data_IF_313659730798
#
_entry.id   IF_313659730798
#
_cell.length_a   1.000
_cell.length_b   1.000
_cell.length_c   1.000
_cell.angle_alpha   90.00
_cell.angle_beta   90.00
_cell.angle_gamma   90.00
#
_symmetry.space_group_name_H-M   'P 1'
#
loop_
_entity.id
_entity.type
_entity.pdbx_description
1 polymer ?
#
# COMPACT_ATOMS: atom_id res chain seq x y z
N UNK A 1 -2.90 -5.14 93.45
CA UNK A 1 -4.03 -5.68 94.61
C UNK A 1 -3.70 -6.00 95.92
N UNK A 2 -2.97 -5.10 97.15
CA UNK A 2 -3.15 -5.30 98.42
C UNK A 2 -3.96 -5.94 98.83
N UNK A 3 -3.84 -6.84 99.34
CA UNK A 3 -5.29 -7.37 100.60
C UNK A 3 -4.64 -6.69 101.63
N UNK A 4 -6.16 -5.63 102.26
CA UNK A 4 -6.51 -5.26 103.86
C UNK A 4 -7.46 -6.42 104.76
N UNK A 5 -5.95 -7.30 105.90
CA UNK A 5 -7.30 -8.27 106.54
C UNK A 5 -8.00 -7.73 106.70
N UNK A 6 -9.77 -8.34 106.92
CA UNK A 6 -10.79 -8.30 107.68
C UNK A 6 -11.48 -7.27 106.27
N UNK A 7 -10.99 -7.07 105.29
CA UNK A 7 -11.64 -6.07 104.08
C UNK A 7 -12.32 -6.98 102.92
N UNK A 8 -13.21 -7.57 102.48
CA UNK A 8 -13.47 -8.04 101.58
C UNK A 8 -14.10 -7.40 100.22
N UNK A 9 -13.64 -7.61 99.14
CA UNK A 9 -13.51 -6.83 97.62
C UNK A 9 -14.34 -7.37 96.68
N UNK A 10 -15.26 -6.76 96.45
CA UNK A 10 -15.96 -7.38 94.73
C UNK A 10 -16.19 -6.51 93.98
N UNK A 11 -16.54 -6.73 93.03
CA UNK A 11 -17.03 -5.85 91.71
C UNK A 11 -15.65 -5.42 90.75
N UNK A 12 -14.50 -5.87 91.72
CA UNK A 12 -13.22 -5.84 90.59
C UNK A 12 -13.70 -5.87 88.79
N UNK A 13 -13.12 -4.82 88.09
CA UNK A 13 -13.45 -4.91 87.27
C UNK A 13 -15.27 -4.28 86.43
N UNK A 14 -15.49 -4.26 87.31
CA UNK A 14 -17.03 -3.03 87.13
C UNK A 14 -16.71 -1.48 87.55
N UNK A 15 -18.15 -1.60 87.04
CA UNK A 15 -17.70 0.44 87.26
C UNK A 15 -18.55 0.58 89.07
N UNK A 16 -18.63 -0.46 89.57
CA UNK A 16 -19.36 -0.40 90.88
C UNK A 16 -18.12 -1.60 92.11
N UNK A 17 -17.03 -0.82 92.86
CA UNK A 17 -16.44 -1.54 93.61
C UNK A 17 -16.68 -1.15 94.92
N UNK A 18 -17.09 -2.26 95.65
CA UNK A 18 -17.65 -2.39 96.84
C UNK A 18 -16.74 -2.94 97.93
N UNK A 19 -16.36 -2.33 99.14
CA UNK A 19 -15.16 -2.68 100.15
C UNK A 19 -16.37 -3.22 101.29
N UNK A 20 -16.09 -4.69 101.60
CA UNK A 20 -17.31 -5.02 102.38
C UNK A 20 -16.58 -5.85 104.01
N UNK A 21 -17.01 -5.57 105.24
CA UNK A 21 -16.18 -5.95 106.41
C UNK A 21 -15.99 -7.40 106.14
N UNK A 22 -15.03 -8.21 106.46
CA UNK A 22 -15.19 -9.63 106.52
C UNK A 22 -15.14 -10.28 107.74
N UNK A 23 -14.88 -9.26 108.95
CA UNK A 23 -14.67 -9.37 110.23
C UNK A 23 -13.84 -9.10 111.24
N UNK A 24 -14.08 -7.36 111.81
CA UNK A 24 -13.03 -7.10 112.65
C UNK A 24 -12.49 -5.92 111.93
N UNK A 25 -12.67 -5.31 110.81
CA UNK A 25 -12.11 -4.65 109.76
C UNK A 25 -12.32 -3.13 111.10
N UNK A 26 -11.47 -2.16 111.03
CA UNK A 26 -11.86 -0.59 111.35
C UNK A 26 -11.93 0.48 110.43
N UNK A 27 -12.18 1.15 110.76
CA UNK A 27 -13.25 2.19 109.34
C UNK A 27 -11.56 2.86 109.31
N UNK A 28 -10.30 2.83 109.64
CA UNK A 28 -9.13 3.33 108.94
C UNK A 28 -8.53 2.04 108.07
N UNK A 29 -9.36 0.98 108.11
CA UNK A 29 -8.72 -0.06 107.30
C UNK A 29 -9.42 0.23 105.93
N UNK A 30 -10.54 0.67 106.08
CA UNK A 30 -11.19 1.05 104.89
C UNK A 30 -10.79 2.14 104.31
N UNK A 31 -10.31 3.26 105.27
CA UNK A 31 -9.16 4.24 104.16
C UNK A 31 -8.54 3.87 103.77
N UNK A 32 -7.65 2.74 104.14
CA UNK A 32 -6.30 2.26 103.82
C UNK A 32 -6.25 1.29 102.66
N UNK A 33 -7.44 0.91 102.23
CA UNK A 33 -8.14 0.07 101.15
C UNK A 33 -8.43 0.98 100.14
N UNK A 34 -9.31 2.25 100.37
CA UNK A 34 -9.54 3.22 99.04
C UNK A 34 -8.04 3.42 98.57
N UNK A 35 -6.77 4.00 99.17
CA UNK A 35 -5.91 4.37 99.05
C UNK A 35 -4.89 3.19 97.83
N UNK A 36 -5.96 1.83 98.08
CA UNK A 36 -5.13 0.80 97.20
C UNK A 36 -5.99 0.87 95.91
N UNK A 37 -7.44 1.56 95.68
CA UNK A 37 -8.48 1.52 94.82
C UNK A 37 -6.81 2.23 93.21
N UNK A 38 -6.99 1.80 92.46
CA UNK A 38 -6.31 2.15 90.94
C UNK A 38 -7.75 2.18 89.88
N UNK A 39 -7.68 3.40 89.28
CA UNK A 39 -8.63 3.62 87.91
C UNK A 39 -7.85 3.02 87.18
N UNK A 40 -8.51 1.94 86.33
CA UNK A 40 -7.82 1.58 84.93
C UNK A 40 -8.69 1.36 83.68
N UNK A 41 -8.50 2.52 82.79
CA UNK A 41 -9.31 2.28 81.49
C UNK A 41 -8.51 1.40 80.80
N UNK A 42 -9.04 -0.08 80.29
CA UNK A 42 -8.53 -1.02 79.37
C UNK A 42 -9.26 -0.70 77.63
N UNK A 43 -9.89 0.42 77.31
CA UNK A 43 -9.86 0.88 76.35
C UNK A 43 -8.55 1.61 75.33
N UNK A 44 -8.10 0.67 74.01
CA UNK A 44 -7.30 1.28 73.58
C UNK A 44 -7.05 2.84 72.70
N UNK A 45 -8.57 3.61 73.08
CA UNK A 45 -8.69 4.47 72.65
C UNK A 45 -9.79 5.30 73.66
N UNK A 46 -9.27 5.86 74.95
CA UNK A 46 -10.02 6.53 75.77
C UNK A 46 -11.18 7.23 75.08
N UNK A 47 -12.35 7.17 75.42
CA UNK A 47 -12.79 8.79 74.99
C UNK A 47 -12.03 9.89 76.51
N UNK A 48 -12.09 10.75 75.74
CA UNK A 48 -11.43 12.46 77.03
C UNK A 48 -12.23 12.22 77.89
N UNK A 49 -12.46 13.37 78.66
CA UNK A 49 -13.29 14.03 79.57
C UNK A 49 -12.65 13.35 81.40
N UNK A 50 -13.83 14.13 81.94
CA UNK A 50 -13.79 13.97 83.46
C UNK A 50 -14.93 12.42 83.79
N UNK A 51 -14.25 12.19 84.44
CA UNK A 51 -14.82 10.96 85.31
C UNK A 51 -14.89 11.02 86.77
N UNK A 52 -16.41 10.98 86.76
CA UNK A 52 -16.60 10.81 88.47
C UNK A 52 -16.83 9.63 89.35
N UNK A 53 -15.91 9.63 90.15
CA UNK A 53 -16.01 8.33 91.24
C UNK A 53 -16.77 8.87 92.04
N UNK A 54 -17.61 8.27 92.81
CA UNK A 54 -18.20 8.48 94.03
C UNK A 54 -17.93 7.29 95.09
N UNK A 55 -18.01 7.59 96.26
CA UNK A 55 -17.54 7.28 97.61
C UNK A 55 -18.62 7.33 98.24
N UNK A 56 -18.97 6.37 98.89
CA UNK A 56 -20.28 6.08 100.14
C UNK A 56 -19.98 5.20 100.96
N UNK A 57 -20.19 5.02 102.12
CA UNK A 57 -20.41 4.00 103.47
C UNK A 57 -21.24 3.68 103.69
N UNK A 58 -21.48 2.66 104.20
CA UNK A 58 -23.01 2.36 104.83
C UNK A 58 -22.69 1.50 105.79
N UNK A 59 -23.23 1.75 107.12
CA UNK A 59 -23.33 0.99 108.17
C UNK A 59 -24.05 0.09 108.40
N UNK A 60 -23.96 -1.12 109.15
CA UNK A 60 -24.61 -2.38 109.66
C UNK A 60 -25.83 -2.28 109.13
N UNK A 61 -26.15 -0.76 110.32
CA UNK A 61 -27.83 -0.43 110.58
C UNK A 61 -28.31 -0.10 109.42
N UNK A 62 -27.91 0.32 108.39
CA UNK A 62 -28.56 1.04 107.12
C UNK A 62 -27.96 2.19 107.16
N UNK A 63 -27.46 2.87 107.84
CA UNK A 63 -26.77 4.35 108.02
C UNK A 63 -26.13 4.79 106.46
N UNK A 64 -26.09 5.57 106.24
CA UNK A 64 -25.58 6.13 105.14
C UNK A 64 -24.86 7.50 105.26
N UNK A 65 -23.21 7.58 104.58
CA UNK A 65 -22.42 8.73 104.78
C UNK A 65 -23.13 9.61 103.64
N UNK A 66 -22.76 10.57 103.79
CA UNK A 66 -22.73 11.57 102.09
C UNK A 66 -21.84 11.05 101.53
N UNK A 67 -21.84 11.77 99.91
CA UNK A 67 -21.04 10.75 98.53
C UNK A 67 -20.36 11.74 98.89
N UNK A 68 -18.61 11.34 98.96
CA UNK A 68 -17.87 12.27 98.43
C UNK A 68 -17.53 11.43 96.88
N UNK A 69 -16.81 12.67 96.22
CA UNK A 69 -16.84 12.38 94.55
C UNK A 69 -14.77 13.54 95.11
N UNK A 70 -14.75 12.22 93.59
CA UNK A 70 -13.51 12.62 92.96
C UNK A 70 -13.31 12.86 91.71
N UNK A 71 -12.80 13.43 91.04
CA UNK A 71 -12.96 13.44 89.74
C UNK A 71 -11.53 13.10 89.07
N UNK A 72 -11.49 12.42 88.09
CA UNK A 72 -10.43 12.07 87.07
C UNK A 72 -10.58 12.54 85.61
N UNK A 73 -9.52 13.09 85.67
CA UNK A 73 -9.60 13.87 84.26
C UNK A 73 -8.62 12.89 83.05
N UNK A 74 -9.52 12.12 82.20
CA UNK A 74 -9.11 11.69 80.90
C UNK A 74 -8.50 12.21 80.07
N UNK A 75 -7.46 12.69 79.62
CA UNK A 75 -6.87 13.36 78.02
C UNK A 75 -7.19 12.33 76.72
N UNK A 76 -7.60 12.94 76.12
CA UNK A 76 -7.25 12.75 74.86
C UNK A 76 -6.05 12.62 74.27
N UNK A 77 -5.35 11.32 74.09
CA UNK A 77 -3.70 11.52 73.37
C UNK A 77 -4.51 12.04 71.84
N UNK A 78 -3.55 13.09 71.48
CA UNK A 78 -3.80 13.51 69.51
C UNK A 78 -3.86 11.54 69.07
N UNK A 79 -4.33 12.03 68.08
CA UNK A 79 -3.80 10.74 67.40
C UNK A 79 -3.21 11.08 66.23
N UNK A 80 -2.19 10.56 65.46
CA UNK A 80 -1.36 10.22 64.37
C UNK A 80 -1.57 11.05 62.80
N UNK A 81 -1.24 11.58 62.47
CA UNK A 81 -1.35 12.64 61.55
C UNK A 81 -0.85 11.70 60.03
N UNK A 82 -1.59 10.87 59.35
CA UNK A 82 -1.31 10.07 58.65
C UNK A 82 -1.51 10.50 57.40
N UNK A 83 -0.55 10.76 56.28
CA UNK A 83 -0.97 11.53 54.82
C UNK A 83 -0.50 10.74 53.74
N UNK A 84 -1.32 9.88 53.01
CA UNK A 84 -0.85 8.70 52.10
C UNK A 84 -0.99 10.18 50.68
N UNK A 85 -1.25 11.47 50.75
CA UNK A 85 -1.45 12.39 49.32
C UNK A 85 -2.67 11.96 48.55
N UNK A 86 -2.96 12.35 47.46
CA UNK A 86 -4.14 12.35 46.55
C UNK A 86 -4.30 10.75 46.01
N UNK A 87 -5.78 10.66 45.82
CA UNK A 87 -5.91 9.24 44.80
C UNK A 87 -4.91 9.34 43.72
N UNK A 88 -4.46 8.29 43.50
CA UNK A 88 -3.81 8.08 42.18
C UNK A 88 -4.31 7.28 41.25
N UNK A 89 -4.14 7.59 40.08
CA UNK A 89 -4.48 6.86 38.61
C UNK A 89 -3.48 6.74 37.90
N UNK A 90 -2.94 5.31 37.29
CA UNK A 90 -2.07 4.93 36.54
C UNK A 90 -2.72 4.28 35.59
N UNK A 91 -1.44 4.13 34.65
CA UNK A 91 -2.05 2.85 33.42
C UNK A 91 -1.44 1.42 33.57
N UNK A 92 -2.95 0.87 33.07
CA UNK A 92 -2.12 -0.84 33.15
C UNK A 92 -0.67 -1.02 32.87
N UNK A 93 -0.42 -2.00 33.47
CA UNK A 93 0.73 -2.43 33.96
C UNK A 93 2.25 -1.76 34.47
N UNK A 94 1.46 -0.09 34.81
CA UNK A 94 2.01 0.43 35.79
C UNK A 94 2.35 0.72 37.20
N UNK A 95 3.24 0.84 38.11
CA UNK A 95 2.55 0.43 39.31
C UNK A 95 2.87 1.82 40.03
N UNK A 96 1.75 2.39 41.11
CA UNK A 96 1.82 3.34 42.01
C UNK A 96 2.05 2.77 43.46
N UNK A 97 2.93 4.16 44.01
CA UNK A 97 3.81 3.87 45.32
C UNK A 97 2.76 4.30 46.66
N UNK A 98 2.21 4.26 48.00
CA UNK A 98 1.92 5.03 48.50
C UNK A 98 2.77 4.89 49.70
N UNK A 99 3.12 5.86 50.75
CA UNK A 99 4.35 6.15 51.58
C UNK A 99 3.44 6.91 53.01
N UNK A 100 3.12 5.90 54.13
CA UNK A 100 2.65 6.40 54.83
C UNK A 100 3.48 7.42 56.18
N UNK A 101 4.26 7.52 55.41
CA UNK A 101 5.49 8.25 56.10
C UNK A 101 5.78 7.93 57.92
N UNK A 102 6.73 8.36 58.72
CA UNK A 102 6.42 7.64 60.28
C UNK A 102 7.90 6.99 60.44
N UNK A 103 8.65 7.24 60.39
CA UNK A 103 9.85 5.85 59.85
C UNK A 103 9.80 5.14 61.22
N UNK A 104 10.36 3.86 61.47
CA UNK A 104 10.02 3.36 62.42
C UNK A 104 8.50 3.02 63.51
N UNK A 105 7.60 3.13 62.86
CA UNK A 105 6.55 3.21 63.03
C UNK A 105 5.91 1.82 63.00
N UNK A 106 4.99 1.08 63.20
CA UNK A 106 4.23 -0.26 63.10
C UNK A 106 3.29 0.14 62.11
N UNK A 107 2.98 -0.34 60.84
CA UNK A 107 1.90 -0.44 59.85
C UNK A 107 1.11 -1.24 59.27
N UNK A 108 -0.12 -1.19 59.07
CA UNK A 108 -1.28 -2.27 58.99
C UNK A 108 -1.75 -1.73 57.53
N UNK A 109 -1.49 -2.26 56.66
CA UNK A 109 -2.40 -1.55 55.19
C UNK A 109 -3.37 -2.94 54.90
N UNK A 110 -4.23 -2.19 54.27
CA UNK A 110 -5.67 -2.97 53.96
C UNK A 110 -5.30 -4.20 53.20
N UNK A 111 -4.09 -4.08 52.29
CA UNK A 111 -3.73 -5.36 51.98
C UNK A 111 -2.72 -6.67 52.16
N UNK A 112 -3.06 -6.03 53.45
CA UNK A 112 -1.87 -7.30 54.62
C UNK A 112 -0.36 -6.70 54.48
N UNK A 113 0.03 -5.72 53.87
CA UNK A 113 1.49 -5.15 53.57
C UNK A 113 1.92 -4.50 55.59
N UNK A 114 3.15 -4.86 55.55
CA UNK A 114 3.86 -4.14 56.96
C UNK A 114 4.60 -2.98 56.83
N UNK A 115 4.91 -2.41 55.54
CA UNK A 115 6.11 -1.45 55.61
C UNK A 115 5.52 -0.36 55.49
N UNK A 116 6.62 0.58 55.26
CA UNK A 116 6.22 2.05 55.23
C UNK A 116 5.85 2.70 54.21
N UNK A 117 6.13 1.64 52.77
CA UNK A 117 5.61 2.19 51.64
C UNK A 117 5.46 0.96 50.76
N UNK A 118 4.32 1.54 50.10
CA UNK A 118 3.80 0.44 49.28
C UNK A 118 3.60 0.19 47.81
N UNK A 119 4.07 -1.04 46.84
CA UNK A 119 3.86 -0.79 45.49
C UNK A 119 2.60 -1.30 45.08
N UNK A 120 1.63 -0.88 44.26
CA UNK A 120 0.86 -2.28 44.04
C UNK A 120 0.68 -1.60 42.69
N UNK A 121 -0.18 -2.68 41.69
CA UNK A 121 -1.17 -1.73 40.33
C UNK A 121 -2.56 -2.50 40.41
N UNK A 122 -2.82 -3.06 41.41
CA UNK A 122 -4.55 -3.33 41.55
C UNK A 122 -5.18 -2.23 41.90
N UNK A 123 -6.29 -2.00 41.46
CA UNK A 123 -7.15 -1.40 41.71
C UNK A 123 -7.46 -1.16 43.29
N UNK A 124 -8.34 -0.28 43.47
CA UNK A 124 -8.79 -0.47 44.92
C UNK A 124 -8.53 0.73 45.52
N UNK A 125 -9.23 0.54 46.67
CA UNK A 125 -8.85 1.48 48.31
C UNK A 125 -8.08 1.36 49.34
N UNK A 126 -6.87 1.72 49.24
CA UNK A 126 -5.76 1.32 50.47
C UNK A 126 -5.95 2.22 51.36
N UNK A 127 -6.19 1.57 52.75
CA UNK A 127 -6.46 1.85 53.79
C UNK A 127 -4.70 1.44 54.65
N UNK A 128 -4.46 2.76 55.44
CA UNK A 128 -3.55 2.59 56.40
C UNK A 128 -3.39 2.52 57.65
N UNK A 129 -2.93 1.71 58.65
CA UNK A 129 -3.17 2.02 60.03
C UNK A 129 -1.84 2.33 60.79
N UNK A 130 -1.25 3.34 61.04
CA UNK A 130 0.15 3.79 61.73
C UNK A 130 0.65 4.04 63.18
N UNK A 131 1.04 3.15 63.77
CA UNK A 131 1.15 3.48 65.20
C UNK A 131 2.59 3.63 65.66
N UNK A 132 3.37 4.92 65.88
CA UNK A 132 4.62 4.58 66.64
C UNK A 132 4.63 4.22 68.09
N UNK A 133 3.49 4.01 68.67
CA UNK A 133 3.76 4.08 69.92
C UNK A 133 3.80 4.70 71.23
N UNK A 134 3.60 5.84 70.87
CA UNK A 134 3.66 7.11 71.55
C UNK A 134 2.39 7.51 71.85
N UNK A 135 1.37 7.78 70.48
CA UNK A 135 0.48 8.75 70.61
C UNK A 135 -0.86 7.44 70.33
N UNK A 136 -1.81 7.69 70.01
CA UNK A 136 -3.25 7.10 69.14
C UNK A 136 -2.34 6.84 67.90
N UNK A 137 -3.06 5.41 67.18
CA UNK A 137 -2.49 5.19 66.01
C UNK A 137 -3.26 6.11 65.18
N UNK A 138 -3.04 6.78 64.05
CA UNK A 138 -3.40 7.37 63.02
C UNK A 138 -3.92 6.45 61.75
N UNK A 139 -4.37 6.70 60.79
CA UNK A 139 -5.51 6.29 59.91
C UNK A 139 -5.16 7.21 58.69
N UNK A 140 -5.17 6.81 57.34
CA UNK A 140 -5.57 7.00 55.83
C UNK A 140 -5.73 6.62 54.66
N UNK A 141 -6.27 6.89 53.78
CA UNK A 141 -7.21 6.33 52.43
C UNK A 141 -7.04 6.57 51.32
N UNK A 142 -5.97 6.31 50.59
CA UNK A 142 -6.33 6.43 48.88
C UNK A 142 -6.76 5.55 48.26
N UNK A 143 -7.45 6.46 47.05
CA UNK A 143 -7.99 5.22 45.90
C UNK A 143 -6.66 5.06 44.76
N UNK A 144 -6.93 3.83 44.27
CA UNK A 144 -5.78 3.72 43.24
C UNK A 144 -6.96 3.44 42.18
N UNK A 145 -6.65 4.14 40.89
CA UNK A 145 -7.79 4.16 39.43
C UNK A 145 -6.39 2.99 38.43
N UNK A 146 -6.85 2.00 38.21
CA UNK A 146 -6.41 1.79 36.78
C UNK A 146 -6.96 1.93 35.91
N UNK A 147 -6.42 3.17 34.87
CA UNK A 147 -6.74 2.98 33.55
C UNK A 147 -6.36 2.17 32.21
N UNK A 148 -6.96 1.73 31.34
CA UNK A 148 -6.37 1.24 30.41
C UNK A 148 -5.65 1.26 29.56
N UNK A 149 -4.65 0.84 28.93
CA UNK A 149 -3.09 1.22 28.18
C UNK A 149 -4.17 1.12 27.13
N UNK A 150 -4.44 1.77 25.96
CA UNK A 150 -4.24 1.40 24.34
C UNK A 150 -2.67 1.81 23.53
N UNK A 151 -2.84 0.54 22.52
CA UNK A 151 -2.21 0.55 21.99
C UNK A 151 -2.73 1.06 20.10
N UNK A 152 -2.10 1.87 19.76
CA UNK A 152 -2.69 2.18 18.61
C UNK A 152 -1.29 2.16 17.66
N UNK A 153 -1.71 1.10 16.53
CA UNK A 153 -0.27 1.02 14.91
C UNK A 153 -1.12 1.64 13.93
N UNK A 154 -0.09 1.91 12.88
CA UNK A 154 -0.88 2.17 11.67
C UNK A 154 0.00 1.26 10.29
N UNK A 155 -0.92 0.01 10.10
CA UNK A 155 0.13 -0.83 8.57
C UNK A 155 -0.69 -0.72 7.63
N UNK A 156 -0.62 -0.95 6.80
CA UNK A 156 -0.56 -1.38 5.67
C UNK A 156 -0.36 -2.01 3.77
N UNK A 157 -0.19 -1.29 2.86
CA UNK A 157 0.32 -1.78 1.37
C UNK A 157 1.60 -0.98 1.84
N UNK A 158 2.61 -1.42 1.30
CA UNK A 158 3.95 -0.91 0.96
C UNK A 158 4.18 -0.09 -0.63
N UNK A 159 3.64 -0.94 -1.24
CA UNK A 159 4.24 -1.15 -2.57
C UNK A 159 2.73 -1.09 -3.37
N UNK A 160 2.06 -0.22 -4.40
CA UNK A 160 1.25 -0.49 -5.44
C UNK A 160 1.48 0.22 -6.36
N UNK A 161 0.96 -0.31 -7.48
CA UNK A 161 0.39 -0.08 -8.92
C UNK A 161 -0.29 1.54 -9.32
N UNK A 162 0.00 2.52 -9.85
CA UNK A 162 -0.58 3.55 -10.38
C UNK A 162 -2.46 3.35 -10.42
N UNK A 163 -2.77 3.82 -10.35
CA UNK A 163 -4.57 3.48 -10.06
C UNK A 163 -4.74 2.74 -9.13
N UNK A 164 -3.84 1.95 -8.26
CA UNK A 164 -4.35 0.95 -7.36
C UNK A 164 -4.65 1.42 -5.85
N UNK A 165 -6.04 0.71 -5.39
CA UNK A 165 -6.09 1.16 -3.94
C UNK A 165 -5.15 0.90 -3.30
N UNK A 166 -4.53 1.64 -1.99
CA UNK A 166 -4.02 1.09 -0.85
C UNK A 166 -4.89 0.62 -0.20
N UNK A 167 -4.50 -1.03 0.62
CA UNK A 167 -5.20 -1.29 1.98
C UNK A 167 -3.87 -0.36 3.21
N UNK A 168 -4.98 0.01 4.02
CA UNK A 168 -4.50 0.57 5.65
C UNK A 168 -5.33 0.25 6.53
N UNK A 169 -4.78 -0.12 7.70
CA UNK A 169 -5.27 -0.87 8.63
C UNK A 169 -4.63 -0.37 10.12
N UNK A 170 -5.98 0.41 10.85
CA UNK A 170 -5.44 0.83 12.36
C UNK A 170 -5.67 -0.62 13.05
N UNK A 171 -4.40 -0.71 14.00
CA UNK A 171 -4.36 -1.71 14.71
C UNK A 171 -4.43 -1.29 16.37
N UNK A 172 -5.26 -2.00 16.92
CA UNK A 172 -5.87 -1.07 18.30
C UNK A 172 -6.70 -2.52 19.05
N UNK A 173 -6.20 -2.17 20.36
CA UNK A 173 -6.70 -3.01 21.72
C UNK A 173 -7.62 -2.25 21.71
N UNK A 174 -8.27 -1.05 21.85
CA UNK A 174 -9.05 -0.27 22.19
C UNK A 174 -10.65 -1.10 22.94
N UNK A 175 -10.37 -0.98 23.83
CA UNK A 175 -11.94 -1.51 24.39
C UNK A 175 -13.30 -0.80 24.58
N UNK A 176 -12.86 0.60 24.22
CA UNK A 176 -14.43 1.62 24.10
C UNK A 176 -13.61 2.39 22.50
N UNK A 177 -14.79 3.22 22.20
CA UNK A 177 -14.52 3.90 20.93
C UNK A 177 -13.37 4.93 20.90
N UNK A 178 -12.43 5.34 20.21
CA UNK A 178 -11.37 6.07 19.84
C UNK A 178 -11.97 6.81 18.53
N UNK A 179 -11.41 8.07 18.34
CA UNK A 179 -11.01 9.22 17.50
C UNK A 179 -9.87 8.90 16.77
N UNK A 180 -9.33 8.45 15.73
CA UNK A 180 -8.10 8.53 15.30
C UNK A 180 -7.95 9.48 14.19
N UNK A 181 -7.04 10.62 14.03
CA UNK A 181 -6.67 11.31 12.89
C UNK A 181 -5.23 10.99 12.01
N UNK A 182 -5.46 10.87 10.75
CA UNK A 182 -4.65 10.37 10.08
C UNK A 182 -4.07 11.60 9.41
N UNK A 183 -2.67 12.02 9.06
CA UNK A 183 -2.47 12.93 7.74
C UNK A 183 -1.79 12.25 6.58
N UNK A 184 -2.48 12.27 5.18
CA UNK A 184 -1.51 11.87 4.39
C UNK A 184 -0.70 13.02 3.42
N UNK A 185 0.78 12.60 3.47
CA UNK A 185 1.38 13.38 2.57
C UNK A 185 1.99 12.95 1.30
N UNK A 186 1.99 13.19 0.14
CA UNK A 186 0.68 13.97 -0.02
C UNK A 186 -0.84 13.85 0.12
N UNK A 187 -1.07 14.82 0.61
CA UNK A 187 -3.24 14.44 0.62
C UNK A 187 -3.53 15.39 1.70
N UNK A 188 -5.12 14.62 1.86
CA UNK A 188 -5.96 15.38 2.96
C UNK A 188 -5.79 14.42 4.21
N UNK A 189 -6.55 14.88 5.71
CA UNK A 189 -6.27 14.38 6.42
C UNK A 189 -7.71 13.41 6.58
N UNK A 190 -7.75 12.20 7.06
CA UNK A 190 -8.67 11.36 7.45
C UNK A 190 -9.09 11.60 9.08
N UNK A 191 -9.94 11.28 9.06
CA UNK A 191 -10.51 10.74 10.76
C UNK A 191 -11.47 9.85 10.74
N UNK A 192 -11.41 9.27 11.79
CA UNK A 192 -12.22 8.17 11.77
C UNK A 192 -12.91 7.97 13.08
N UNK A 193 -13.99 8.26 13.57
CA UNK A 193 -14.56 8.15 14.67
C UNK A 193 -15.31 6.71 14.92
N UNK A 194 -15.37 6.62 16.39
CA UNK A 194 -16.23 5.22 17.13
C UNK A 194 -14.93 4.29 16.03
N UNK A 195 -13.78 4.22 16.44
CA UNK A 195 -13.03 2.97 16.05
C UNK A 195 -13.04 1.87 17.04
N UNK A 196 -13.23 0.60 17.18
CA UNK A 196 -13.11 -0.23 18.20
C UNK A 196 -12.32 -1.39 17.46
N UNK A 197 -11.35 -1.75 18.26
CA UNK A 197 -10.60 -3.15 17.42
C UNK A 197 -9.72 -2.43 16.26
N UNK A 198 -9.36 -3.62 15.54
CA UNK A 198 -8.69 -3.41 13.95
C UNK A 198 -9.94 -2.96 13.31
N UNK A 199 -9.40 -1.34 12.24
CA UNK A 199 -10.13 -0.65 11.36
C UNK A 199 -9.44 -0.62 10.12
N UNK A 200 -9.71 -1.48 8.83
CA UNK A 200 -9.49 -1.36 7.50
C UNK A 200 -9.57 -0.25 6.67
N UNK A 201 -9.15 0.71 5.86
CA UNK A 201 -9.95 1.71 5.37
C UNK A 201 -8.52 1.42 4.34
N UNK A 202 -9.12 2.00 2.90
CA UNK A 202 -8.35 2.11 1.37
C UNK A 202 -8.67 3.77 0.84
N UNK A 203 -7.41 3.88 0.13
CA UNK A 203 -7.31 5.43 -0.11
C UNK A 203 -6.59 5.19 -2.10
N UNK A 204 -6.72 5.79 -2.56
CA UNK A 204 -6.08 5.87 -4.37
C UNK A 204 -5.45 6.79 -4.10
N UNK A 205 -3.99 6.57 -3.74
CA UNK A 205 -2.64 7.44 -3.57
C UNK A 205 -2.31 7.90 -5.05
N UNK A 206 -2.30 8.90 -5.39
CA UNK A 206 -1.60 9.38 -6.64
C UNK A 206 -0.05 9.52 -7.04
N UNK A 207 0.72 9.15 -6.29
CA UNK A 207 2.41 8.74 -6.42
C UNK A 207 2.37 8.21 -4.92
N UNK A 208 4.21 8.22 -4.37
CA UNK A 208 4.65 7.91 -2.82
C UNK A 208 3.91 9.12 -2.01
N UNK A 209 3.12 8.24 -1.03
CA UNK A 209 2.49 8.98 -0.24
C UNK A 209 2.69 8.18 1.29
N UNK A 210 3.55 9.25 2.55
CA UNK A 210 3.11 8.72 3.90
C UNK A 210 1.58 9.25 4.76
N UNK A 211 1.50 8.03 5.34
CA UNK A 211 0.52 8.35 6.23
C UNK A 211 0.90 8.43 7.53
N UNK A 212 0.24 9.05 8.52
CA UNK A 212 0.60 9.49 9.78
C UNK A 212 0.10 9.71 10.74
N UNK A 213 -0.19 8.90 11.85
CA UNK A 213 -1.35 9.32 13.07
C UNK A 213 -0.78 10.57 13.27
N UNK A 214 -1.75 11.12 13.30
CA UNK A 214 -1.18 12.66 14.09
C UNK A 214 -2.16 12.94 15.61
N UNK A 215 -3.25 12.21 15.21
CA UNK A 215 -4.25 12.23 16.73
C UNK A 215 -4.48 11.10 17.56
N UNK A 216 -4.99 10.80 18.96
CA UNK A 216 -5.56 9.40 19.13
C UNK A 216 -6.25 9.94 20.21
N UNK A 217 -7.88 10.49 20.09
CA UNK A 217 -8.66 10.76 21.44
C UNK A 217 -9.35 9.57 22.05
N UNK A 218 -9.63 9.04 23.03
CA UNK A 218 -10.28 8.15 23.23
C UNK A 218 -11.74 8.59 23.75
N UNK A 219 -12.81 8.25 23.92
CA UNK A 219 -14.52 8.10 24.33
C UNK A 219 -14.40 8.51 26.14
N UNK A 220 -13.63 7.78 26.50
CA UNK A 220 -13.27 7.31 27.92
C UNK A 220 -11.69 7.22 28.31
N UNK A 221 -11.43 7.89 29.54
CA UNK A 221 -9.98 8.19 30.28
C UNK A 221 -8.99 7.03 29.90
N UNK A 222 -7.84 7.02 29.27
CA UNK A 222 -7.03 5.74 28.87
C UNK A 222 -5.94 6.55 28.65
N UNK A 223 -4.87 5.61 28.71
CA UNK A 223 -3.37 5.84 28.54
C UNK A 223 -3.64 5.55 26.86
N UNK A 224 -2.01 6.02 26.06
CA UNK A 224 -2.48 6.19 25.09
C UNK A 224 -0.81 5.81 24.47
N UNK A 225 -0.45 4.59 23.51
CA UNK A 225 0.53 4.28 22.97
C UNK A 225 0.36 4.08 21.64
N UNK A 226 1.07 5.52 20.63
CA UNK A 226 1.43 4.57 19.39
C UNK A 226 2.66 4.32 19.28
N UNK A 227 2.77 2.73 18.65
CA UNK A 227 4.17 1.88 18.84
C UNK A 227 4.44 2.19 17.15
N UNK A 228 3.47 2.50 15.94
CA UNK A 228 3.68 2.64 14.64
C UNK A 228 2.68 3.48 14.13
N UNK A 229 3.46 4.95 14.13
CA UNK A 229 2.69 6.01 13.81
C UNK A 229 2.48 6.20 12.14
N UNK A 230 3.75 5.79 11.51
CA UNK A 230 3.86 6.17 9.92
C UNK A 230 3.72 4.88 9.11
N UNK A 231 2.89 5.11 8.15
CA UNK A 231 2.95 3.78 6.88
C UNK A 231 3.33 4.96 5.64
N UNK A 232 4.63 4.46 4.87
CA UNK A 232 4.54 4.74 3.46
C UNK A 232 4.43 4.05 2.49
N UNK A 233 3.60 4.38 1.81
CA UNK A 233 2.90 3.82 0.46
C UNK A 233 3.77 4.23 -0.83
N UNK A 234 4.86 3.30 -1.39
CA UNK A 234 5.55 3.51 -3.22
C UNK A 234 4.57 2.97 -3.85
N UNK A 235 4.65 4.28 -4.98
CA UNK A 235 3.67 3.96 -6.14
C UNK A 235 4.25 3.87 -7.35
N UNK A 236 3.77 2.48 -8.21
CA UNK A 236 5.25 2.36 -8.98
C UNK A 236 3.87 2.87 -10.23
N UNK A 237 4.57 3.42 -11.12
CA UNK A 237 3.79 4.06 -12.87
C UNK A 237 3.21 2.71 -13.52
N UNK A 238 1.95 2.26 -14.01
CA UNK A 238 1.97 1.66 -15.34
C UNK A 238 2.05 2.55 -16.49
N UNK A 239 2.61 1.94 -17.74
CA UNK A 239 2.66 2.69 -18.90
C UNK A 239 1.63 1.84 -19.61
N UNK A 240 1.14 2.98 -20.34
CA UNK A 240 0.24 2.61 -21.75
C UNK A 240 0.84 3.46 -22.76
N UNK A 241 1.57 2.57 -24.02
CA UNK A 241 2.28 3.30 -25.58
C UNK A 241 1.45 2.33 -26.04
N UNK A 242 1.20 3.25 -27.46
CA UNK A 242 0.55 3.04 -28.88
C UNK A 242 1.97 3.34 -29.56
N UNK A 243 2.03 2.25 -30.38
CA UNK A 243 3.21 2.13 -31.89
C UNK A 243 2.07 2.13 -32.84
N UNK A 244 2.15 2.87 -33.71
CA UNK A 244 2.01 2.56 -35.34
C UNK A 244 3.58 2.06 -36.37
N UNK A 245 3.51 0.59 -36.37
CA UNK A 245 4.15 -0.16 -37.55
C UNK A 245 3.56 -0.23 -38.73
N UNK A 246 4.45 0.01 -39.85
CA UNK A 246 4.07 -0.70 -41.00
C UNK A 246 5.42 -1.61 -41.44
N UNK A 247 4.40 -3.19 -42.01
CA UNK A 247 5.75 -3.91 -42.70
C UNK A 247 5.01 -4.43 -43.87
N UNK A 248 6.34 -4.49 -45.02
CA UNK A 248 5.51 -5.16 -46.24
C UNK A 248 4.94 -6.64 -46.32
N UNK A 249 4.03 -6.71 -47.14
CA UNK A 249 3.34 -8.57 -47.41
C UNK A 249 4.60 -9.36 -47.51
N UNK A 250 4.19 -9.89 -46.45
CA UNK A 250 4.92 -11.29 -46.27
C UNK A 250 6.23 -10.99 -45.16
N UNK A 251 6.65 -9.87 -44.56
CA UNK A 251 7.15 -9.72 -43.40
C UNK A 251 6.63 -9.85 -42.12
N UNK A 252 7.76 -9.78 -40.95
CA UNK A 252 7.14 -10.30 -40.08
C UNK A 252 7.82 -9.05 -39.02
N UNK A 253 7.04 -8.56 -38.07
CA UNK A 253 7.49 -7.97 -36.91
C UNK A 253 7.32 -8.19 -34.98
N UNK A 254 8.44 -8.32 -34.56
CA UNK A 254 8.40 -8.72 -33.14
C UNK A 254 7.77 -8.11 -32.23
N UNK A 255 6.72 -8.63 -31.61
CA UNK A 255 5.91 -8.03 -30.30
C UNK A 255 6.38 -8.45 -29.02
N UNK A 256 7.28 -9.04 -28.71
CA UNK A 256 8.21 -8.66 -27.61
C UNK A 256 7.55 -10.33 -27.41
N UNK A 257 6.61 -11.24 -27.69
CA UNK A 257 6.92 -12.58 -27.31
C UNK A 257 6.64 -14.03 -28.38
N UNK A 258 6.08 -13.08 -29.27
CA UNK A 258 5.94 -13.89 -31.05
C UNK A 258 6.04 -12.92 -31.97
N UNK A 259 6.31 -13.33 -33.18
CA UNK A 259 6.38 -12.49 -34.54
C UNK A 259 4.73 -12.77 -35.04
N UNK A 260 4.15 -11.20 -35.71
CA UNK A 260 2.97 -10.93 -36.40
C UNK A 260 3.24 -11.20 -37.94
N UNK A 261 2.77 -10.94 -39.03
CA UNK A 261 2.51 -11.05 -40.48
C UNK A 261 1.00 -10.31 -40.88
N UNK A 262 0.72 -10.46 -39.92
CA UNK A 262 -1.52 -9.71 -40.58
C UNK A 262 -1.68 -8.45 -39.54
N UNK A 263 -2.59 -7.06 -40.55
CA UNK A 263 -2.45 -6.33 -40.23
C UNK A 263 -3.15 -6.63 -39.38
N UNK A 264 -3.60 -5.33 -37.78
CA UNK A 264 -4.19 -5.40 -36.77
C UNK A 264 -4.02 -4.77 -35.95
N UNK A 265 -4.51 -4.88 -34.45
CA UNK A 265 -4.30 -4.12 -33.09
C UNK A 265 -3.90 -5.26 -32.60
N UNK A 266 -2.52 -5.14 -32.09
CA UNK A 266 -1.77 -6.51 -31.06
C UNK A 266 -2.00 -5.44 -29.69
N UNK A 267 -2.27 -5.97 -28.50
CA UNK A 267 -2.28 -5.36 -27.34
C UNK A 267 -1.44 -6.74 -26.06
N UNK A 268 -0.22 -6.14 -25.81
CA UNK A 268 0.66 -7.16 -24.58
C UNK A 268 0.59 -6.27 -23.44
N UNK A 269 0.74 -7.08 -22.95
CA UNK A 269 1.05 -6.73 -21.33
C UNK A 269 2.61 -6.93 -20.89
N UNK A 270 3.07 -6.40 -19.84
CA UNK A 270 4.19 -6.37 -19.97
C UNK A 270 4.48 -6.25 -18.06
N UNK A 271 4.72 -7.27 -17.10
CA UNK A 271 4.99 -6.72 -16.28
C UNK A 271 6.24 -6.05 -15.91
N UNK A 272 6.12 -5.18 -14.75
CA UNK A 272 7.41 -4.24 -14.34
C UNK A 272 8.67 -4.99 -13.40
N UNK A 273 9.40 -4.53 -13.25
CA UNK A 273 10.26 -4.90 -12.05
C UNK A 273 9.29 -5.00 -10.64
N UNK A 274 8.57 -4.02 -10.71
CA UNK A 274 7.64 -3.79 -9.41
C UNK A 274 6.30 -4.85 -9.38
N UNK A 275 5.79 -5.74 -10.86
CA UNK A 275 5.06 -6.08 -10.55
C UNK A 275 3.79 -5.64 -11.13
N UNK A 276 3.80 -3.99 -11.87
CA UNK A 276 2.95 -3.46 -12.58
C UNK A 276 2.83 -2.92 -14.11
N UNK A 277 1.83 -3.87 -14.27
CA UNK A 277 1.57 -3.95 -16.04
C UNK A 277 1.17 -2.32 -16.57
N UNK A 278 2.33 -3.33 -17.92
CA UNK A 278 2.25 -1.80 -18.67
C UNK A 278 1.54 -2.53 -19.87
N UNK A 279 0.82 -1.92 -20.74
CA UNK A 279 0.11 -2.04 -21.86
C UNK A 279 0.78 -1.63 -23.71
N UNK A 280 1.58 -2.39 -24.25
CA UNK A 280 1.76 -1.52 -25.44
C UNK A 280 0.84 -2.02 -26.73
N UNK A 281 0.29 -1.37 -26.68
CA UNK A 281 -0.71 -1.68 -28.33
C UNK A 281 0.02 -0.90 -29.60
N UNK A 282 0.33 -2.18 -30.33
CA UNK A 282 1.17 -2.28 -31.59
C UNK A 282 -0.08 -2.25 -32.84
N UNK A 283 -0.37 -1.38 -33.22
CA UNK A 283 -1.02 -0.90 -34.44
C UNK A 283 -0.21 -1.49 -35.67
N UNK A 284 -0.75 -2.71 -36.79
CA UNK A 284 0.32 -3.06 -37.61
C UNK A 284 -0.40 -2.59 -38.96
N UNK A 285 0.16 -2.25 -40.31
CA UNK A 285 -0.63 -1.73 -41.21
C UNK A 285 0.62 -2.73 -42.31
N UNK A 286 -0.17 -3.25 -43.46
CA UNK A 286 0.68 -3.80 -44.31
C UNK A 286 0.97 -2.78 -45.37
N UNK A 287 1.34 -2.80 -45.79
CA UNK A 287 2.13 -2.03 -47.36
C UNK A 287 2.73 -2.86 -48.44
N UNK A 288 1.58 -2.56 -49.68
CA UNK A 288 1.42 -3.73 -50.95
C UNK A 288 3.11 -3.22 -51.46
N UNK A 289 3.49 -4.51 -51.55
CA UNK A 289 4.86 -4.09 -52.62
C UNK A 289 4.28 -3.26 -54.05
N UNK A 290 5.13 -3.14 -54.20
CA UNK A 290 5.28 -2.10 -55.71
C UNK A 290 5.43 -2.64 -56.93
N UNK A 291 4.72 -2.75 -57.74
CA UNK A 291 4.77 -3.61 -58.96
C UNK A 291 4.94 -2.46 -60.17
N UNK A 292 5.83 -3.07 -60.79
CA UNK A 292 6.65 -2.04 -62.13
C UNK A 292 6.32 -3.19 -63.58
N UNK A 293 5.78 -2.83 -64.28
CA UNK A 293 5.87 -3.58 -65.75
C UNK A 293 6.61 -2.88 -66.38
N UNK A 294 7.29 -3.67 -67.22
CA UNK A 294 8.35 -3.00 -68.32
C UNK A 294 8.17 -3.94 -69.49
N UNK A 295 7.85 -3.28 -70.23
CA UNK A 295 7.88 -3.83 -71.70
C UNK A 295 9.56 -3.58 -72.29
N UNK A 296 10.38 -3.98 -72.89
CA UNK A 296 11.14 -3.97 -73.71
C UNK A 296 11.11 -4.97 -75.17
N UNK A 297 11.61 -4.20 -76.19
CA UNK A 297 11.71 -5.31 -77.32
C UNK A 297 13.31 -5.82 -77.47
N UNK A 298 13.26 -6.69 -78.32
CA UNK A 298 14.67 -7.16 -78.51
C UNK A 298 14.43 -8.03 -79.95
N UNK A 299 16.12 -8.00 -80.90
CA UNK A 299 15.85 -9.10 -81.97
C UNK A 299 16.30 -10.27 -81.61
N UNK A 300 16.49 -10.88 -80.40
CA UNK A 300 17.63 -11.73 -80.24
C UNK A 300 16.35 -12.91 -79.43
N UNK A 301 15.94 -13.97 -80.43
CA UNK A 301 15.29 -14.89 -79.90
C UNK A 301 15.39 -15.52 -78.49
N UNK A 302 16.62 -15.69 -78.07
CA UNK A 302 17.17 -16.16 -76.74
C UNK A 302 16.79 -15.30 -75.33
N UNK A 303 16.62 -14.02 -76.01
CA UNK A 303 16.64 -12.84 -75.10
C UNK A 303 14.82 -12.86 -74.33
N UNK A 304 13.86 -13.04 -75.03
CA UNK A 304 12.47 -13.06 -75.11
C UNK A 304 12.44 -13.84 -73.65
N UNK A 305 10.95 -13.24 -72.89
CA UNK A 305 10.61 -13.93 -71.75
C UNK A 305 10.36 -13.15 -71.06
N UNK A 306 9.91 -13.80 -69.49
CA UNK A 306 9.32 -12.56 -68.66
C UNK A 306 10.33 -12.70 -67.56
N UNK A 307 11.34 -11.65 -67.18
CA UNK A 307 11.94 -11.53 -66.18
C UNK A 307 11.10 -11.04 -65.06
N UNK A 308 11.54 -11.26 -64.23
CA UNK A 308 11.20 -10.80 -62.64
C UNK A 308 12.92 -10.39 -62.07
N UNK A 309 12.95 -8.82 -61.17
CA UNK A 309 14.06 -8.38 -60.83
C UNK A 309 13.16 -7.86 -59.10
N UNK A 310 13.78 -7.88 -57.94
CA UNK A 310 13.55 -7.05 -56.81
C UNK A 310 14.21 -5.90 -57.13
N UNK A 311 14.08 -4.98 -56.22
CA UNK A 311 14.83 -3.82 -56.79
C UNK A 311 15.02 -3.59 -54.57
N UNK A 312 15.41 -3.45 -54.52
CA UNK A 312 15.70 -3.46 -52.35
C UNK A 312 15.18 -1.98 -52.13
N UNK A 313 14.31 -1.72 -51.44
CA UNK A 313 13.89 -0.20 -50.87
C UNK A 313 14.46 0.16 -49.40
N UNK A 314 15.54 0.57 -49.01
CA UNK A 314 16.01 0.66 -47.42
C UNK A 314 14.82 1.57 -46.58
N UNK A 315 14.35 2.67 -47.25
CA UNK A 315 12.66 3.25 -47.30
C UNK A 315 11.18 2.43 -47.11
N UNK A 316 11.42 1.50 -47.34
CA UNK A 316 10.08 1.09 -47.54
C UNK A 316 9.86 -0.31 -48.02
N UNK A 317 8.36 -0.87 -49.06
CA UNK A 317 8.63 -2.25 -49.94
C UNK A 317 9.53 -2.26 -50.53
N UNK A 318 9.96 -3.55 -50.91
CA UNK A 318 11.01 -3.86 -52.14
C UNK A 318 9.99 -3.52 -53.86
N UNK A 319 10.93 -3.12 -54.80
CA UNK A 319 10.01 -2.82 -55.72
C UNK A 319 10.13 -4.12 -56.62
N UNK A 320 9.15 -4.93 -57.06
CA UNK A 320 9.13 -6.03 -58.14
C UNK A 320 9.10 -5.21 -59.49
N UNK A 321 9.68 -5.47 -60.16
CA UNK A 321 10.30 -5.18 -61.99
C UNK A 321 9.67 -6.05 -62.43
N UNK A 322 8.93 -6.12 -63.31
CA UNK A 322 8.30 -7.39 -64.12
C UNK A 322 8.73 -6.95 -65.34
N UNK A 323 9.84 -7.12 -66.37
CA UNK A 323 10.14 -7.14 -67.30
C UNK A 323 9.62 -8.02 -68.35
N UNK A 324 8.65 -8.25 -69.77
CA UNK A 324 8.50 -8.73 -70.64
C UNK A 324 9.13 -8.18 -71.80
N UNK A 325 9.97 -9.02 -72.38
CA UNK A 325 10.92 -9.17 -73.49
C UNK A 325 9.99 -9.82 -74.50
N UNK A 326 9.37 -9.03 -75.64
CA UNK A 326 9.00 -9.06 -76.90
C UNK A 326 9.87 -9.34 -78.42
N UNK A 327 9.81 -10.01 -79.02
CA UNK A 327 10.77 -10.28 -80.52
C UNK A 327 9.91 -9.20 -81.10
N UNK A 328 11.09 -8.38 -81.77
CA UNK A 328 10.82 -7.47 -83.08
C UNK A 328 10.83 -8.30 -84.25
N UNK A 329 9.79 -8.73 -84.61
CA UNK A 329 10.08 -9.39 -86.31
C UNK A 329 10.78 -9.62 -87.12
N UNK A 330 11.94 -9.65 -87.66
CA UNK A 330 12.60 -9.33 -88.85
C UNK A 330 11.83 -9.07 -90.32
N UNK A 331 11.97 -7.74 -91.06
CA UNK A 331 11.30 -6.99 -91.60
C UNK A 331 12.04 -7.62 -92.94
N UNK A 332 11.57 -8.39 -94.02
CA UNK A 332 11.47 -8.45 -95.12
C UNK A 332 11.06 -8.19 -96.38
N UNK A 333 12.02 -6.89 -97.21
CA UNK A 333 11.19 -6.39 -98.36
C UNK A 333 11.70 -7.09 -99.41
N UNK A 334 10.69 -7.27 -100.19
CA UNK A 334 10.80 -7.74 -101.92
C UNK A 334 11.19 -6.72 -102.52
N UNK A 335 12.71 -6.63 -103.20
CA UNK A 335 12.59 -5.66 -104.25
C UNK A 335 12.28 -6.27 -105.60
N UNK A 336 11.41 -6.07 -106.73
CA UNK A 336 11.59 -6.72 -108.16
C UNK A 336 12.41 -5.89 -108.72
N UNK A 337 13.18 -5.47 -109.84
CA UNK A 337 13.65 -5.43 -110.93
C UNK A 337 14.01 -6.03 -111.89
N UNK A 338 13.59 -5.42 -113.32
CA UNK A 338 13.82 -6.21 -114.48
C UNK A 338 15.67 -5.42 -115.10
N UNK A 339 15.92 -6.67 -115.29
CA UNK A 339 16.95 -6.20 -116.55
C UNK A 339 16.90 -6.72 -117.97
N UNK A 340 17.70 -6.29 -119.25
CA UNK A 340 18.18 -7.02 -120.25
C UNK A 340 19.54 -7.83 -120.46
N UNK A 341 20.17 -7.64 -119.78
CA UNK A 341 21.34 -8.56 -119.59
C UNK A 341 21.08 -9.26 -118.30
N UNK A 342 20.81 -11.16 -118.92
CA UNK A 342 21.18 -12.53 -118.51
C UNK A 342 21.91 -12.78 -117.14
N UNK A 343 23.25 -12.04 -117.27
CA UNK A 343 24.03 -12.02 -116.33
C UNK A 343 23.94 -11.30 -115.16
N UNK A 344 22.95 -10.29 -115.15
CA UNK A 344 22.42 -9.51 -113.96
C UNK A 344 21.30 -10.17 -113.02
N UNK A 345 20.32 -10.97 -113.65
CA UNK A 345 19.85 -11.56 -113.45
C UNK A 345 19.39 -12.53 -112.10
N UNK A 346 18.90 -12.36 -111.06
CA UNK A 346 18.34 -13.41 -110.13
C UNK A 346 18.51 -12.87 -108.73
N UNK A 347 18.40 -13.78 -107.88
CA UNK A 347 18.16 -12.82 -106.65
C UNK A 347 19.34 -12.77 -105.60
N UNK A 348 19.09 -11.18 -105.12
CA UNK A 348 20.20 -11.11 -104.61
C UNK A 348 19.59 -10.70 -103.19
N UNK A 349 20.60 -10.65 -101.77
CA UNK A 349 20.16 -11.16 -100.37
C UNK A 349 20.82 -9.76 -99.72
N UNK A 350 20.66 -8.48 -99.50
CA UNK A 350 21.15 -7.85 -98.29
C UNK A 350 20.65 -7.69 -97.16
N UNK A 351 21.45 -7.73 -96.26
CA UNK A 351 21.01 -7.51 -94.77
C UNK A 351 20.96 -6.03 -93.95
N UNK A 352 20.34 -5.29 -93.72
CA UNK A 352 20.39 -3.95 -93.38
C UNK A 352 19.77 -4.27 -91.85
N UNK A 353 20.56 -3.39 -91.01
CA UNK A 353 19.75 -2.63 -89.82
C UNK A 353 18.47 -1.84 -89.84
N UNK A 354 17.31 -2.61 -89.16
CA UNK A 354 16.46 -1.32 -89.22
C UNK A 354 16.18 -0.42 -88.28
N UNK A 355 15.64 0.52 -87.73
CA UNK A 355 15.52 1.45 -86.66
C UNK A 355 15.68 0.83 -85.67
N UNK A 356 15.05 -0.14 -85.22
CA UNK A 356 15.37 -0.61 -84.00
C UNK A 356 16.54 -1.65 -83.21
N UNK A 357 17.29 -1.55 -84.05
CA UNK A 357 18.69 -2.42 -84.49
C UNK A 357 18.63 -3.82 -84.69
N UNK A 358 17.28 -4.03 -85.45
CA UNK A 358 17.23 -5.61 -85.66
C UNK A 358 17.65 -5.61 -87.54
N UNK A 359 18.24 -6.71 -87.32
CA UNK A 359 18.64 -7.14 -89.22
C UNK A 359 17.12 -7.24 -89.74
N UNK A 360 17.36 -6.67 -91.21
CA UNK A 360 16.21 -6.58 -91.97
C UNK A 360 16.77 -7.28 -93.13
N UNK A 361 16.49 -8.29 -93.88
CA UNK A 361 16.66 -8.86 -94.95
C UNK A 361 15.82 -8.22 -96.10
N UNK A 362 16.60 -7.50 -97.14
CA UNK A 362 16.13 -7.41 -98.23
C UNK A 362 16.40 -8.00 -99.41
N UNK A 363 15.21 -8.50 -100.21
CA UNK A 363 15.56 -9.74 -101.52
C UNK A 363 14.94 -9.20 -102.45
N UNK A 364 16.18 -8.72 -103.22
CA UNK A 364 16.44 -7.88 -104.78
C UNK A 364 15.95 -9.03 -105.87
N UNK A 365 14.53 -8.93 -106.39
CA UNK A 365 14.64 -10.15 -107.40
C UNK A 365 14.94 -9.50 -108.58
N UNK A 366 15.98 -10.01 -109.65
CA UNK A 366 16.03 -8.98 -110.52
C UNK A 366 15.53 -10.15 -111.79
N UNK A 367 14.19 -9.75 -112.48
CA UNK A 367 14.40 -10.39 -113.48
C UNK A 367 14.82 -10.42 -114.95
N UNK A 368 15.40 -10.86 -115.94
CA UNK A 368 15.56 -11.26 -116.85
C UNK A 368 14.19 -10.93 -118.34
N UNK A 369 14.44 -9.56 -118.32
CA UNK A 369 13.65 -9.11 -119.77
C UNK A 369 14.23 -9.80 -120.84
N UNK A 370 13.80 -10.32 -121.98
CA UNK A 370 14.56 -11.07 -123.56
C UNK A 370 14.04 -9.51 -124.40
N UNK A 371 15.07 -9.11 -124.92
CA UNK A 371 14.70 -7.89 -125.95
C UNK A 371 13.87 -8.13 -126.93
N UNK A 372 13.03 -7.02 -127.09
CA UNK A 372 11.71 -6.84 -127.67
C UNK A 372 11.81 -8.00 -129.23
N UNK A 373 11.01 -8.94 -129.57
CA UNK A 373 11.28 -9.40 -131.09
C UNK A 373 10.64 -8.77 -131.95
N UNK A 374 11.52 -8.40 -132.85
CA UNK A 374 10.62 -7.46 -133.82
C UNK A 374 9.96 -8.22 -134.96
N UNK A 375 8.53 -7.63 -135.10
CA UNK A 375 7.77 -8.30 -135.80
C UNK A 375 7.51 -7.47 -137.01
N UNK A 376 8.27 -7.85 -138.21
CA UNK A 376 8.06 -7.04 -139.61
C UNK A 376 6.90 -7.03 -139.75
N UNK A 377 6.21 -6.45 -140.73
CA UNK A 377 4.60 -6.15 -140.83
C UNK A 377 5.08 -5.46 -142.27
N UNK A 378 4.64 -6.24 -143.29
CA UNK A 378 4.99 -5.78 -145.06
C UNK A 378 3.59 -5.72 -145.47
N UNK A 379 3.41 -4.57 -145.74
CA UNK A 379 2.22 -3.77 -146.46
C UNK A 379 2.42 -3.34 -147.64
N UNK A 380 1.38 -4.02 -148.51
CA UNK A 380 1.67 -3.32 -149.78
C UNK A 380 0.77 -2.13 -149.58
N UNK A 381 2.02 -0.99 -150.65
CA UNK A 381 0.96 0.43 -151.06
C UNK A 381 1.12 0.35 -153.25
N UNK A 382 0.68 0.86 -153.30
CA UNK A 382 0.88 1.39 -154.50
C UNK A 382 1.34 2.77 -154.79
N UNK A 383 2.04 3.27 -154.19
CA UNK A 383 2.40 4.49 -153.91
C UNK A 383 4.22 4.57 -153.73
N UNK A 384 4.78 4.58 -154.54
CA UNK A 384 6.37 4.69 -154.95
C UNK A 384 6.98 5.38 -153.83
N UNK A 385 6.09 6.42 -153.02
CA UNK A 385 7.16 7.43 -152.20
C UNK A 385 6.67 6.80 -150.67
N UNK A 386 6.08 5.30 -150.54
CA UNK A 386 5.83 4.97 -149.60
C UNK A 386 6.37 3.79 -148.79
N UNK A 387 7.77 3.26 -150.05
CA UNK A 387 8.35 2.51 -149.93
C UNK A 387 9.14 2.65 -148.87
N UNK A 388 9.49 1.68 -147.81
CA UNK A 388 10.25 1.72 -147.01
C UNK A 388 10.34 1.29 -145.78
N UNK A 389 11.54 0.55 -144.72
CA UNK A 389 11.08 0.25 -143.82
C UNK A 389 11.15 0.93 -142.17
N UNK A 390 9.92 0.97 -141.60
CA UNK A 390 9.55 1.42 -140.57
C UNK A 390 9.98 0.98 -139.27
N UNK A 391 10.07 1.70 -138.38
CA UNK A 391 10.31 0.64 -137.02
C UNK A 391 9.58 1.76 -136.14
N UNK A 392 8.45 0.84 -135.59
CA UNK A 392 7.48 1.39 -133.98
C UNK A 392 8.06 0.28 -133.29
N UNK A 393 8.49 1.41 -131.74
CA UNK A 393 8.16 0.33 -130.53
C UNK A 393 6.89 0.79 -129.94
N UNK A 394 6.60 -0.76 -129.50
CA UNK A 394 5.72 -0.83 -128.83
C UNK A 394 6.26 -0.86 -127.31
#
# INVERSE_FOLDING_TARGET
TGSIPGIDVSGQGTDILTLSNAGGAKSTDFIDALHLVRYMNTALNPNGGQRTIEVQFTTESGGMSNVAIAYIQVNELPSLVVDLGPDQMICEGDAATFNAGHPGAIYQWSNSETTQTISTADDGQYIVTVNNGVICPGTDTAELVTIPLITVALTGDVEICDNQSATLTLNTNAPFPITVEIQADPGSPFTFDDVVGNYSFTDLPQGNTTYTITSVTPSMEACITVTDDEQAIDVYPTYNHSFDVSICDGDSVWLGFYWETEAGVYENTFNTEHGCDSNITTNISILPAVMIQVQADTCDPAAIGVFITTIDNPSGCDTVVTTTVSLIPADTTLITQSTCVWSQSGTHTDTLTNQAGCDSLIISEVIYISPADTTTLTEMTCDSSLLGTFYDTL
#
